data_IF_799962092553
#
_entry.id   IF_799962092553
#
_cell.length_a   1.000
_cell.length_b   1.000
_cell.length_c   1.000
_cell.angle_alpha   90.00
_cell.angle_beta   90.00
_cell.angle_gamma   90.00
#
_symmetry.space_group_name_H-M   'P 1'
#
loop_
_entity.id
_entity.type
_entity.pdbx_description
1 polymer ?
#
# COMPACT_ATOMS: atom_id res chain seq x y z
N UNK A 1 -8.19 0.48 -10.06
CA UNK A 1 -7.96 -0.60 -8.86
C UNK A 1 -6.79 0.37 -8.15
N UNK A 2 -6.92 -0.20 -6.85
CA UNK A 2 -7.00 0.17 -5.75
C UNK A 2 -5.70 -0.82 -5.17
N UNK A 3 -4.11 -0.44 -4.80
CA UNK A 3 -3.39 -1.29 -4.25
C UNK A 3 -3.21 -0.64 -2.98
N UNK A 4 -3.27 -2.00 -2.05
CA UNK A 4 -3.32 -1.66 -0.97
C UNK A 4 -2.31 -1.54 0.14
N UNK A 5 -2.27 -1.12 1.06
CA UNK A 5 -0.64 -0.55 1.57
C UNK A 5 -0.30 -1.93 2.65
N UNK A 6 0.88 -2.34 3.30
CA UNK A 6 0.68 -2.86 4.38
C UNK A 6 0.02 -2.41 5.71
N UNK A 7 -0.41 -1.19 5.51
CA UNK A 7 -1.22 -0.36 6.65
C UNK A 7 -2.71 -1.37 6.29
N UNK A 8 -3.31 -0.59 6.13
CA UNK A 8 -4.23 -1.15 5.46
C UNK A 8 -4.72 -3.02 5.62
N UNK A 9 -3.99 -3.83 5.12
CA UNK A 9 -3.81 -5.02 5.43
C UNK A 9 -3.44 -5.58 7.04
N UNK A 10 -2.96 -4.78 7.96
CA UNK A 10 -2.73 -4.77 9.59
C UNK A 10 -3.89 -4.54 10.19
N UNK A 11 -4.44 -3.37 9.52
CA UNK A 11 -6.48 -3.22 10.00
C UNK A 11 -7.03 -4.20 9.86
N UNK A 12 -7.08 -4.40 8.48
CA UNK A 12 -8.09 -6.09 8.06
C UNK A 12 -7.86 -7.27 8.80
N UNK A 13 -6.47 -7.37 9.20
CA UNK A 13 -5.84 -8.64 9.85
C UNK A 13 -6.55 -8.75 11.74
N UNK A 14 -6.52 -7.24 12.01
CA UNK A 14 -7.18 -7.00 13.56
C UNK A 14 -7.96 -7.04 13.43
N UNK A 15 -8.63 -7.01 12.31
CA UNK A 15 -9.92 -6.06 12.85
C UNK A 15 -10.75 -5.31 13.80
N UNK A 16 -9.80 -4.37 12.86
CA UNK A 16 -10.10 -3.08 13.78
C UNK A 16 -11.70 -2.23 13.93
N UNK A 17 -12.15 -2.42 12.94
CA UNK A 17 -13.37 -1.38 12.51
C UNK A 17 -12.99 -0.52 12.31
N UNK A 18 -11.94 -0.11 11.65
CA UNK A 18 -11.36 1.53 11.37
C UNK A 18 -12.10 1.38 9.90
N UNK A 19 -12.50 2.35 8.71
CA UNK A 19 -12.85 3.10 7.95
C UNK A 19 -12.25 2.02 6.76
N UNK A 20 -10.52 1.96 6.81
CA UNK A 20 -9.75 1.10 6.10
C UNK A 20 -10.25 -0.09 6.24
N UNK A 21 -10.38 -0.78 7.22
CA UNK A 21 -10.67 -2.16 8.04
C UNK A 21 -11.81 -2.30 7.31
N UNK A 22 -13.32 -1.68 7.40
CA UNK A 22 -14.49 -1.88 6.72
C UNK A 22 -14.03 -2.24 4.72
N UNK A 23 -13.47 -0.74 4.17
CA UNK A 23 -13.06 -1.22 3.04
C UNK A 23 -12.24 -2.18 2.28
N UNK A 24 -11.56 -2.11 3.19
CA UNK A 24 -10.53 -3.69 2.66
C UNK A 24 -11.75 -4.87 2.52
N UNK A 25 -12.16 -5.27 3.81
CA UNK A 25 -13.23 -6.41 3.79
C UNK A 25 -14.57 -5.97 2.58
N UNK A 26 -15.01 -4.88 2.62
CA UNK A 26 -15.69 -4.71 1.50
C UNK A 26 -15.27 -4.97 0.09
N UNK A 27 -14.03 -4.75 -0.50
CA UNK A 27 -13.27 -5.28 -1.28
C UNK A 27 -13.10 -6.10 -1.88
N UNK A 28 -12.52 -6.97 -1.00
CA UNK A 28 -12.26 -8.71 -0.32
C UNK A 28 -14.17 -9.54 -0.85
N UNK A 29 -14.99 -8.37 -0.11
CA UNK A 29 -16.21 -9.79 0.01
C UNK A 29 -16.85 -9.30 -1.53
N UNK A 30 -16.46 -8.39 -2.01
CA UNK A 30 -17.41 -8.13 -3.70
C UNK A 30 -16.40 -8.38 -4.70
N UNK A 31 -15.22 -9.09 -4.98
CA UNK A 31 -14.33 -9.40 -5.79
C UNK A 31 -13.65 -8.03 -6.35
N UNK A 32 -14.11 -6.96 -5.85
CA UNK A 32 -13.51 -5.64 -5.79
C UNK A 32 -11.90 -5.39 -6.37
N UNK A 33 -11.78 -4.45 -7.04
CA UNK A 33 -10.26 -4.38 -7.52
C UNK A 33 -9.15 -4.16 -7.31
N UNK A 34 -9.26 -4.82 -6.37
CA UNK A 34 -7.92 -4.83 -5.38
C UNK A 34 -6.41 -5.93 -5.83
N UNK A 35 -5.51 -4.80 -5.06
CA UNK A 35 -4.27 -5.56 -6.00
C UNK A 35 -2.99 -5.26 -4.94
N UNK A 36 -1.81 -5.81 -5.14
CA UNK A 36 -0.74 -6.00 -4.26
C UNK A 36 0.71 -5.82 -4.74
N UNK A 37 1.78 -5.29 -4.03
CA UNK A 37 2.95 -5.67 -4.40
C UNK A 37 4.01 -6.01 -3.23
N UNK A 38 5.51 -6.74 -4.38
CA UNK A 38 6.55 -7.59 -3.55
C UNK A 38 6.40 -6.86 -2.21
N UNK A 39 6.75 -5.69 -1.48
CA UNK A 39 6.98 -5.29 -0.59
C UNK A 39 6.02 -5.30 0.07
N UNK A 40 4.91 -4.88 -0.30
CA UNK A 40 3.17 -5.18 1.21
C UNK A 40 3.10 -6.45 1.41
N UNK A 41 3.45 -7.63 0.35
CA UNK A 41 3.30 -9.19 0.48
C UNK A 41 5.07 -9.39 1.39
N UNK A 42 5.57 -9.20 1.31
CA UNK A 42 6.68 -8.87 2.02
C UNK A 42 6.31 -8.80 3.49
N UNK A 43 6.18 -7.83 3.74
CA UNK A 43 5.69 -6.86 5.40
C UNK A 43 4.88 -7.35 5.76
N UNK A 44 3.81 -7.94 5.00
CA UNK A 44 2.68 -8.28 5.92
C UNK A 44 2.83 -10.13 6.42
N UNK A 45 3.05 -10.91 5.85
CA UNK A 45 3.56 -11.96 6.09
C UNK A 45 4.49 -12.15 6.68
N UNK A 46 5.64 -11.21 6.93
CA UNK A 46 6.78 -11.19 7.97
C UNK A 46 6.67 -10.66 9.50
N UNK A 47 4.95 -9.80 9.25
CA UNK A 47 4.32 -9.22 10.29
C UNK A 47 3.01 -10.67 10.96
N UNK A 48 2.88 -12.15 10.50
CA UNK A 48 2.43 -12.61 10.82
C UNK A 48 2.90 -13.65 12.30
N UNK A 49 1.80 -13.62 13.31
CA UNK A 49 2.11 -14.04 14.61
C UNK A 49 2.32 -15.93 14.56
N UNK A 50 1.91 -16.18 13.46
CA UNK A 50 2.32 -17.93 13.52
C UNK A 50 2.45 -18.32 12.22
N UNK A 51 2.96 -19.59 11.76
CA UNK A 51 3.27 -20.01 10.54
C UNK A 51 1.68 -20.03 10.15
N UNK A 52 0.80 -20.18 10.99
CA UNK A 52 -0.38 -21.17 10.35
C UNK A 52 -1.12 -19.50 10.11
N UNK A 53 -1.16 -18.51 10.50
CA UNK A 53 -1.53 -17.28 9.90
C UNK A 53 -0.50 -16.42 9.05
N UNK A 54 0.56 -16.82 8.89
CA UNK A 54 1.61 -16.42 7.80
C UNK A 54 1.04 -17.04 6.41
N UNK A 55 0.62 -18.56 6.93
CA UNK A 55 -0.05 -18.96 5.32
C UNK A 55 -1.48 -19.14 5.20
N UNK A 56 -2.72 -18.43 5.57
CA UNK A 56 -3.79 -17.38 5.90
C UNK A 56 -3.65 -16.55 5.11
N UNK A 57 -2.72 -15.69 5.26
CA UNK A 57 -2.60 -14.37 4.78
C UNK A 57 -1.77 -14.14 3.26
N UNK A 58 -0.68 -15.55 2.94
CA UNK A 58 -0.05 -15.97 1.93
C UNK A 58 -1.32 -16.38 0.73
N UNK A 59 -2.08 -16.92 0.96
CA UNK A 59 -2.95 -17.48 0.15
C UNK A 59 -4.31 -16.35 -0.18
N UNK A 60 -4.32 -15.62 0.89
CA UNK A 60 -5.42 -14.55 0.44
C UNK A 60 -4.65 -13.72 -0.33
N UNK A 61 -3.36 -12.64 -0.35
CA UNK A 61 -2.76 -12.05 -0.95
C UNK A 61 -2.52 -12.45 -2.27
N UNK A 62 -2.18 -13.67 -2.24
CA UNK A 62 -2.20 -14.36 -3.77
C UNK A 62 -2.66 -14.53 -4.69
N UNK A 63 -4.49 -14.44 -4.32
CA UNK A 63 -5.74 -13.89 -4.80
C UNK A 63 -5.67 -12.44 -5.56
N UNK A 64 -4.71 -11.58 -5.37
CA UNK A 64 -5.50 -10.60 -6.14
C UNK A 64 -3.58 -10.45 -7.05
N UNK A 65 -3.66 -9.17 -8.28
CA UNK A 65 -3.11 -9.27 -8.63
C UNK A 65 -1.78 -8.25 -8.34
N UNK A 66 -0.41 -8.95 -8.55
CA UNK A 66 0.53 -8.39 -8.25
C UNK A 66 1.26 -7.73 -9.26
N UNK A 67 1.32 -5.98 -8.58
CA UNK A 67 1.65 -4.56 -8.98
C UNK A 67 3.09 -4.74 -9.19
N UNK A 68 4.00 -5.63 -10.15
CA UNK A 68 5.12 -6.03 -10.47
C UNK A 68 5.91 -4.34 -10.31
N UNK A 69 6.89 -4.50 -9.38
CA UNK A 69 7.92 -3.55 -10.00
C UNK A 69 8.61 -3.34 -11.47
N UNK A 70 8.52 -2.30 -11.92
CA UNK A 70 9.84 -2.23 -13.10
C UNK A 70 10.73 -1.76 -12.51
N UNK A 71 11.94 -2.79 -12.28
CA UNK A 71 13.65 -1.89 -11.48
C UNK A 71 13.91 -0.94 -12.06
N UNK A 72 13.96 -0.61 -13.39
CA UNK A 72 15.16 0.47 -13.76
C UNK A 72 13.83 1.71 -13.73
N UNK A 73 12.61 1.58 -13.53
CA UNK A 73 11.40 2.69 -13.53
C UNK A 73 11.71 2.98 -12.07
N UNK A 74 11.10 2.20 -11.41
CA UNK A 74 10.99 2.49 -9.72
C UNK A 74 11.64 2.48 -8.95
N UNK A 75 12.85 2.02 -8.86
CA UNK A 75 13.93 2.93 -8.13
C UNK A 75 14.30 4.06 -8.44
N UNK A 76 14.41 4.00 -9.55
CA UNK A 76 14.65 5.67 -9.82
C UNK A 76 13.77 6.28 -9.28
N UNK A 77 12.83 6.54 -9.63
CA UNK A 77 11.64 7.50 -8.97
C UNK A 77 11.11 7.27 -7.79
N UNK A 78 11.50 5.97 -7.06
CA UNK A 78 11.33 6.18 -6.00
C UNK A 78 12.24 7.16 -4.88
N UNK A 79 13.78 7.31 -5.43
CA UNK A 79 14.51 8.04 -5.87
C UNK A 79 14.13 9.35 -5.62
N UNK A 80 13.62 9.96 -6.58
CA UNK A 80 12.86 11.06 -7.03
C UNK A 80 11.67 11.34 -6.16
N UNK A 81 10.65 10.72 -5.74
CA UNK A 81 9.68 11.08 -4.59
C UNK A 81 9.70 11.21 -3.44
N UNK A 82 11.22 10.58 -3.32
CA UNK A 82 11.52 10.79 -1.64
C UNK A 82 11.95 11.85 -1.61
N UNK A 83 13.21 12.64 -2.81
CA UNK A 83 14.10 14.10 -2.42
C UNK A 83 12.88 14.79 -3.19
N UNK A 84 11.82 14.53 -3.73
CA UNK A 84 10.56 15.45 -3.92
C UNK A 84 10.47 15.64 -2.70
N UNK A 85 9.54 14.76 -1.66
CA UNK A 85 9.58 14.94 -0.19
C UNK A 85 9.54 15.93 0.35
N UNK A 86 11.19 15.46 0.72
CA UNK A 86 12.07 16.50 1.41
C UNK A 86 12.24 17.71 1.13
N UNK A 87 12.01 18.37 -0.16
CA UNK A 87 12.25 19.64 -0.49
C UNK A 87 10.79 20.22 -0.30
N UNK A 88 9.44 19.38 0.14
CA UNK A 88 8.69 20.12 0.23
C UNK A 88 7.93 20.06 1.31
N UNK A 89 8.89 19.97 2.32
CA UNK A 89 8.61 19.52 4.27
C UNK A 89 8.24 18.59 4.39
N UNK A 90 7.63 17.23 3.80
CA UNK A 90 7.45 15.85 3.67
C UNK A 90 8.50 14.78 4.02
N UNK A 91 8.76 14.47 5.26
CA UNK A 91 9.61 13.57 5.42
C UNK A 91 8.96 11.68 5.50
N UNK A 92 9.44 10.96 4.06
CA UNK A 92 8.78 9.67 4.13
C UNK A 92 9.26 8.87 5.52
N UNK A 93 8.59 7.70 5.81
CA UNK A 93 9.59 7.01 6.87
C UNK A 93 10.11 6.11 6.52
N UNK A 94 10.44 5.67 4.84
CA UNK A 94 11.01 4.81 4.50
C UNK A 94 11.19 5.07 2.88
N UNK A 95 12.17 4.22 2.17
CA UNK A 95 12.45 4.13 0.76
C UNK A 95 11.30 3.41 0.30
N UNK A 96 10.92 2.53 1.24
CA UNK A 96 9.42 1.21 0.91
C UNK A 96 7.90 2.46 0.74
N UNK A 97 7.40 3.01 0.84
CA UNK A 97 6.38 4.43 1.14
C UNK A 97 6.82 4.43 -0.37
N UNK A 98 8.27 5.31 -1.22
CA UNK A 98 8.18 6.09 -1.89
C UNK A 98 8.32 5.01 -3.42
N UNK A 99 8.53 3.91 -3.01
CA UNK A 99 8.67 2.32 -3.70
C UNK A 99 7.03 2.22 -4.25
N UNK A 100 6.44 2.01 -3.39
CA UNK A 100 4.64 2.17 -3.49
C UNK A 100 4.12 3.05 -4.11
N UNK A 101 4.40 4.26 -3.77
CA UNK A 101 3.58 5.09 -4.61
C UNK A 101 4.55 5.41 -5.99
N UNK A 102 5.59 4.82 -6.26
CA UNK A 102 6.21 4.56 -7.67
C UNK A 102 4.88 3.69 -8.44
N UNK A 103 5.00 2.54 -7.87
CA UNK A 103 4.32 1.77 -8.72
C UNK A 103 2.52 2.12 -8.58
N UNK A 104 2.02 2.68 -7.77
CA UNK A 104 1.15 3.18 -7.62
C UNK A 104 1.07 4.49 -9.14
N UNK A 105 1.62 5.17 -8.98
CA UNK A 105 2.00 6.36 -9.85
C UNK A 105 2.14 5.81 -11.21
N UNK A 106 2.74 4.98 -11.56
CA UNK A 106 3.04 4.50 -13.14
C UNK A 106 2.32 3.25 -13.46
N UNK A 107 1.14 2.74 -12.32
CA UNK A 107 0.11 2.03 -12.71
C UNK A 107 -1.33 2.57 -13.41
N UNK A 108 -1.25 4.20 -12.63
CA UNK A 108 -2.20 4.87 -12.66
C UNK A 108 -3.58 4.40 -11.56
N UNK A 109 -3.05 3.60 -10.40
CA UNK A 109 -3.83 3.01 -9.42
C UNK A 109 -4.14 4.04 -8.24
N UNK A 110 -5.09 4.06 -7.41
CA UNK A 110 -5.02 4.77 -5.77
C UNK A 110 -4.56 3.90 -4.76
N UNK A 111 -4.10 4.34 -3.98
CA UNK A 111 -3.58 3.94 -2.39
C UNK A 111 -4.76 3.70 -1.58
N UNK A 112 -4.86 2.43 -0.95
CA UNK A 112 -5.75 2.62 0.47
C UNK A 112 -4.69 1.94 1.23
N UNK A 113 -4.24 2.89 2.62
CA UNK A 113 -3.76 3.20 3.27
C UNK A 113 -4.63 3.30 4.64
N UNK A 114 -3.96 3.05 6.00
CA UNK A 114 -3.96 3.91 7.27
C UNK A 114 -2.83 3.90 8.02
N UNK A 115 -2.43 4.82 7.16
CA UNK A 115 -1.05 5.50 7.24
C UNK A 115 -0.80 6.83 6.60
N UNK A 116 -1.08 8.04 7.51
CA UNK A 116 -0.91 9.46 7.02
C UNK A 116 0.23 10.15 6.01
N UNK A 117 1.75 8.93 6.68
CA UNK A 117 2.71 9.43 5.67
C UNK A 117 2.35 9.60 4.03
N UNK A 118 1.86 7.83 4.31
CA UNK A 118 1.91 8.11 2.91
C UNK A 118 0.51 8.54 2.03
N UNK A 119 -0.28 9.03 2.42
CA UNK A 119 -1.57 10.24 2.41
C UNK A 119 -0.64 11.68 1.39
N UNK A 120 0.29 11.80 2.72
CA UNK A 120 1.84 12.95 2.32
C UNK A 120 2.55 12.50 1.03
N UNK A 121 2.73 11.36 1.19
CA UNK A 121 3.49 11.42 -0.04
C UNK A 121 2.43 11.01 -1.57
N UNK A 122 1.83 10.52 -1.77
CA UNK A 122 0.72 10.31 -2.69
C UNK A 122 0.06 11.86 -3.38
N UNK A 123 0.08 12.92 -2.10
CA UNK A 123 -0.33 14.27 -2.28
C UNK A 123 1.08 14.96 -3.13
N UNK A 124 2.26 14.72 -2.60
CA UNK A 124 3.52 15.32 -3.38
C UNK A 124 3.57 14.43 -4.66
N UNK A 125 3.05 13.44 -5.13
CA UNK A 125 3.42 12.83 -6.27
C UNK A 125 2.30 13.04 -7.38
N UNK A 126 1.26 13.23 -7.20
CA UNK A 126 0.05 13.23 -7.64
C UNK A 126 -0.22 11.59 -8.09
N UNK A 127 -0.47 11.10 -6.52
CA UNK A 127 -1.29 9.82 -6.60
C UNK A 127 -2.31 9.83 -6.29
N UNK A 128 -3.66 9.22 -6.66
CA UNK A 128 -4.88 9.06 -5.76
C UNK A 128 -4.79 8.14 -4.92
N UNK A 129 -5.90 8.60 -3.48
CA UNK A 129 -5.63 8.24 -1.95
C UNK A 129 -7.33 7.86 -1.96
N UNK A 130 -7.76 6.35 -2.28
CA UNK A 130 -8.89 6.21 -1.77
C UNK A 130 -9.56 6.69 -0.60
N UNK A 131 -11.18 7.12 -0.72
CA UNK A 131 -11.51 7.69 0.40
C UNK A 131 -11.08 7.39 2.09
N UNK A 132 -11.64 5.60 2.06
CA UNK A 132 -11.31 5.48 3.33
C UNK A 132 -9.99 5.15 4.19
N UNK A 133 -9.05 5.58 3.49
CA UNK A 133 -7.59 5.77 3.74
C UNK A 133 -7.47 6.84 4.89
N UNK A 134 -6.62 7.07 5.78
CA UNK A 134 -6.07 7.78 7.08
C UNK A 134 -5.21 9.16 6.11
N UNK A 135 -5.84 10.09 6.43
CA UNK A 135 -5.69 11.22 6.03
C UNK A 135 -4.94 12.21 6.85
N UNK A 136 -4.06 13.16 6.80
CA UNK A 136 -3.46 14.09 7.04
C UNK A 136 -3.83 15.40 7.40
#
# INVERSE_FOLDING_TARGET
MILADTSAWIEYDRATGSAVDERLSQLIASDGPLAVTEPVVMEVLAGARSDEREADLRRLLLRFPLLHFDAVTDFGAAADIYRRCRRTGVTPRGMIDCMIASVARRRGVALLAHDADLDRIARVVGVDIDEASLRS
#
